data_IF_246816337596
#
_entry.id   IF_246816337596
#
_cell.length_a   1.000
_cell.length_b   1.000
_cell.length_c   1.000
_cell.angle_alpha   90.00
_cell.angle_beta   90.00
_cell.angle_gamma   90.00
#
_symmetry.space_group_name_H-M   'P 1'
#
loop_
_entity.id
_entity.type
_entity.pdbx_description
1 polymer ?
#
# COMPACT_ATOMS: atom_id res chain seq x y z
N UNK A 1 -5.53 10.08 -13.76
CA UNK A 1 -5.18 8.68 -12.82
C UNK A 1 -3.77 8.62 -12.92
N UNK A 2 -3.12 8.42 -13.90
CA UNK A 2 -1.42 8.32 -14.07
C UNK A 2 -0.60 8.76 -12.99
N UNK A 3 -0.69 10.12 -13.02
CA UNK A 3 -0.25 10.68 -11.51
C UNK A 3 -0.55 10.20 -9.98
N UNK A 4 -1.34 9.99 -10.20
CA UNK A 4 -1.76 8.89 -8.86
C UNK A 4 -1.10 7.40 -8.86
N UNK A 5 -1.18 6.53 -9.96
CA UNK A 5 -0.63 5.57 -9.96
C UNK A 5 1.18 5.64 -9.96
N UNK A 6 1.52 6.61 -10.35
CA UNK A 6 2.67 7.13 -10.08
C UNK A 6 3.51 7.39 -8.94
N UNK A 7 2.99 7.78 -8.14
CA UNK A 7 2.95 8.37 -6.99
C UNK A 7 2.79 6.91 -6.11
N UNK A 8 1.85 5.95 -6.00
CA UNK A 8 2.22 5.13 -5.71
C UNK A 8 3.21 4.10 -5.85
N UNK A 9 3.32 3.83 -7.63
CA UNK A 9 4.99 2.83 -7.47
C UNK A 9 5.74 3.52 -7.31
N UNK A 10 6.38 4.74 -7.50
CA UNK A 10 7.38 5.25 -6.98
C UNK A 10 7.82 4.77 -5.54
N UNK A 11 6.86 4.71 -4.46
CA UNK A 11 6.52 4.40 -3.28
C UNK A 11 7.33 2.78 -3.40
N UNK A 12 6.34 2.01 -3.83
CA UNK A 12 6.17 0.40 -4.19
C UNK A 12 7.90 0.06 -4.79
N UNK A 13 8.10 0.83 -5.75
CA UNK A 13 9.46 0.32 -6.31
C UNK A 13 10.80 -0.67 -5.65
N UNK A 14 11.00 0.12 -4.87
CA UNK A 14 12.38 -0.67 -3.94
C UNK A 14 11.59 -1.67 -3.53
N UNK A 15 10.34 -1.87 -3.09
CA UNK A 15 10.28 -2.99 -2.17
C UNK A 15 10.02 -4.51 -3.48
N UNK A 16 9.57 -3.57 -4.72
CA UNK A 16 9.02 -4.38 -6.06
C UNK A 16 11.06 -5.60 -6.61
N UNK A 17 12.15 -4.25 -6.44
CA UNK A 17 13.20 -4.49 -6.53
C UNK A 17 13.68 -5.43 -5.39
N UNK A 18 13.52 -5.25 -4.60
CA UNK A 18 13.62 -5.99 -2.88
C UNK A 18 13.45 -7.59 -3.42
N UNK A 19 11.95 -7.71 -3.32
CA UNK A 19 11.40 -8.89 -4.07
C UNK A 19 11.90 -10.19 -5.20
N UNK A 20 12.39 -9.17 -5.87
CA UNK A 20 13.01 -9.60 -7.13
C UNK A 20 14.67 -10.28 -7.34
N UNK A 21 14.85 -9.97 -6.12
CA UNK A 21 16.14 -10.46 -5.97
C UNK A 21 16.79 -12.11 -5.51
N UNK A 22 17.22 -12.27 -5.72
CA UNK A 22 17.82 -13.99 -6.41
C UNK A 22 18.25 -14.44 -4.67
N UNK A 23 18.72 -13.99 -4.36
CA UNK A 23 19.58 -14.20 -2.39
C UNK A 23 19.24 -13.13 -2.10
N UNK A 24 17.92 -13.15 -1.48
CA UNK A 24 17.42 -12.30 -0.31
C UNK A 24 16.58 -13.04 0.84
N UNK A 25 16.77 -12.35 1.73
CA UNK A 25 16.46 -13.14 3.26
C UNK A 25 15.30 -12.32 3.16
N UNK A 26 14.28 -13.31 3.50
CA UNK A 26 12.84 -12.83 3.81
C UNK A 26 12.23 -12.41 4.68
N UNK A 27 13.19 -12.46 5.92
CA UNK A 27 13.14 -11.73 7.06
C UNK A 27 13.02 -10.35 6.39
N UNK A 28 13.84 -9.76 5.71
CA UNK A 28 14.27 -8.55 5.67
C UNK A 28 13.22 -8.04 4.51
N UNK A 29 12.99 -8.98 3.26
CA UNK A 29 11.41 -8.74 2.61
C UNK A 29 10.51 -8.44 3.30
N UNK A 30 10.53 -8.65 4.17
CA UNK A 30 8.98 -8.75 5.42
C UNK A 30 9.00 -7.19 5.89
N UNK A 31 9.85 -7.08 6.79
CA UNK A 31 10.11 -5.78 6.97
C UNK A 31 10.22 -4.63 5.91
N UNK A 32 10.67 -4.81 4.59
CA UNK A 32 10.03 -3.84 4.16
C UNK A 32 8.99 -4.18 3.28
N UNK A 33 8.35 -4.79 3.52
CA UNK A 33 6.48 -4.99 3.08
C UNK A 33 6.16 -4.03 3.86
N UNK A 34 6.07 -4.42 5.40
CA UNK A 34 5.57 -2.92 6.47
C UNK A 34 6.21 -2.28 6.32
N UNK A 35 6.95 -1.56 6.31
CA UNK A 35 7.56 -0.12 6.10
C UNK A 35 6.28 0.73 4.81
N UNK A 36 6.36 0.12 3.48
CA UNK A 36 5.58 0.59 2.55
C UNK A 36 4.73 0.49 3.03
N UNK A 37 3.44 -0.47 3.59
CA UNK A 37 2.12 -0.45 4.33
C UNK A 37 2.14 0.41 4.81
N UNK A 38 3.40 1.16 6.25
CA UNK A 38 2.92 2.11 6.79
C UNK A 38 3.23 3.48 6.59
N UNK A 39 3.91 3.57 5.15
CA UNK A 39 3.91 4.73 4.47
C UNK A 39 2.77 4.93 4.18
N UNK A 40 1.97 3.94 3.00
CA UNK A 40 0.40 4.06 2.37
C UNK A 40 -0.34 4.08 3.69
N UNK A 41 -0.65 3.95 4.74
CA UNK A 41 -1.35 3.85 5.84
C UNK A 41 -0.76 4.87 6.23
N UNK A 42 -0.22 5.80 6.58
CA UNK A 42 0.13 7.81 6.95
C UNK A 42 -0.19 8.47 5.84
N UNK A 43 -0.03 7.85 4.36
CA UNK A 43 -0.35 8.64 3.32
C UNK A 43 -2.00 9.07 3.02
N UNK A 44 -2.69 7.57 3.17
CA UNK A 44 -4.13 7.14 3.61
C UNK A 44 -5.02 8.06 4.49
N UNK A 45 -4.31 8.21 5.90
CA UNK A 45 -4.40 9.21 7.13
C UNK A 45 -4.64 10.58 6.65
N UNK A 46 -3.47 11.20 5.91
CA UNK A 46 -3.32 12.39 5.59
C UNK A 46 -3.13 12.52 3.91
N UNK A 47 -4.84 11.90 3.51
CA UNK A 47 -5.08 11.84 2.25
C UNK A 47 -5.53 13.24 1.43
N UNK A 48 -6.17 14.30 2.27
CA UNK A 48 -6.15 15.51 1.69
C UNK A 48 -5.09 16.62 1.38
N UNK A 49 -3.98 16.13 2.03
CA UNK A 49 -3.14 17.03 1.57
C UNK A 49 -1.88 16.24 0.39
N UNK A 50 -1.64 14.93 0.95
CA UNK A 50 -1.55 13.87 -0.14
C UNK A 50 -1.67 14.36 -1.36
N UNK A 51 -2.90 13.94 -1.50
CA UNK A 51 -3.57 14.50 -3.11
C UNK A 51 -3.59 15.73 -3.55
N UNK A 52 -3.74 16.77 -2.70
CA UNK A 52 -3.71 17.91 -2.67
C UNK A 52 -2.14 18.50 -3.94
N UNK A 53 -1.26 17.82 -3.35
CA UNK A 53 0.12 17.71 -3.80
C UNK A 53 0.07 17.25 -5.25
N UNK A 54 -0.93 16.34 -5.43
CA UNK A 54 -0.85 15.35 -6.92
C UNK A 54 -1.81 16.00 -7.65
N UNK A 55 -2.84 16.79 -7.20
CA UNK A 55 -3.74 17.51 -8.10
C UNK A 55 -3.04 18.60 -8.84
N UNK A 56 -2.52 19.85 -7.50
CA UNK A 56 -1.74 20.71 -8.11
C UNK A 56 -0.82 20.41 -9.50
N UNK A 57 0.12 19.12 -9.35
CA UNK A 57 0.57 18.57 -10.50
C UNK A 57 0.28 18.37 -11.47
N UNK A 58 -1.06 17.89 -11.64
CA UNK A 58 -2.00 17.78 -12.77
C UNK A 58 -2.62 19.15 -13.12
N UNK A 59 -3.07 20.07 -12.24
CA UNK A 59 -3.13 21.25 -12.55
C UNK A 59 -2.43 22.02 -13.24
N UNK A 60 -1.25 22.21 -13.00
CA UNK A 60 0.30 22.57 -13.93
C UNK A 60 0.19 22.30 -15.18
N UNK A 61 -0.10 20.80 -15.47
CA UNK A 61 0.48 20.33 -16.68
C UNK A 61 -0.84 20.19 -17.99
N UNK A 62 -2.14 20.52 -17.10
CA UNK A 62 -3.11 20.73 -17.82
C UNK A 62 -3.35 22.47 -18.09
N UNK A 63 -2.80 23.21 -17.00
CA UNK A 63 -2.43 24.70 -18.05
C UNK A 63 -1.33 24.66 -18.81
N UNK A 64 -0.61 23.95 -18.88
CA UNK A 64 0.43 24.05 -20.06
C UNK A 64 -0.48 23.76 -21.78
N UNK A 65 -1.53 22.91 -21.30
CA UNK A 65 -2.09 22.19 -22.47
C UNK A 65 -3.53 23.08 -22.79
N UNK A 66 -3.71 24.24 -22.15
CA UNK A 66 -5.11 25.20 -22.05
C UNK A 66 -6.16 24.16 -21.98
N UNK A 67 -6.17 23.70 -20.91
CA UNK A 67 -7.67 22.49 -20.55
C UNK A 67 -8.21 22.80 -19.28
N UNK A 68 -9.13 23.55 -18.81
CA UNK A 68 -9.46 23.42 -17.57
C UNK A 68 -9.85 21.61 -16.95
N UNK A 69 -9.83 21.53 -15.74
CA UNK A 69 -9.88 19.92 -14.65
C UNK A 69 -11.52 20.53 -14.28
N UNK A 70 -12.07 19.42 -15.23
CA UNK A 70 -13.61 20.06 -15.10
C UNK A 70 -14.08 18.38 -13.92
N UNK A 71 -15.44 18.42 -13.62
CA UNK A 71 -15.77 17.01 -13.27
C UNK A 71 -16.33 16.43 -14.58
N UNK A 72 -16.76 15.17 -14.65
CA UNK A 72 -17.03 14.54 -15.33
C UNK A 72 -18.78 14.39 -15.47
N UNK A 73 -18.95 14.65 -16.52
CA UNK A 73 -20.13 14.82 -17.17
C UNK A 73 -21.39 13.21 -15.41
N UNK A 74 -21.86 13.97 -14.58
CA UNK A 74 -23.08 13.26 -14.16
C UNK A 74 -24.55 12.88 -14.75
N UNK A 75 -25.24 11.90 -14.94
CA UNK A 75 -26.51 11.54 -15.10
C UNK A 75 -27.40 11.01 -14.05
N UNK A 76 -28.65 11.48 -13.74
CA UNK A 76 -29.61 11.55 -12.51
C UNK A 76 -29.30 10.23 -12.19
N UNK A 77 -29.37 8.90 -12.96
CA UNK A 77 -28.76 7.37 -12.52
C UNK A 77 -27.65 6.70 -13.35
N UNK A 78 -26.77 6.56 -12.94
CA UNK A 78 -25.56 5.40 -13.50
C UNK A 78 -25.71 4.42 -13.08
N UNK A 79 -25.77 2.99 -14.09
CA UNK A 79 -25.97 2.03 -13.45
C UNK A 79 -24.68 1.08 -12.75
N UNK A 80 -23.88 1.60 -13.45
CA UNK A 80 -22.39 1.06 -13.26
C UNK A 80 -21.02 1.65 -12.77
N UNK A 81 -21.87 2.99 -11.45
CA UNK A 81 -21.26 3.62 -10.85
C UNK A 81 -21.97 4.54 -10.08
N UNK A 82 -21.41 4.95 -8.33
CA UNK A 82 -22.38 5.48 -7.31
C UNK A 82 -22.33 7.24 -7.93
N UNK A 83 -22.79 8.37 -8.52
CA UNK A 83 -22.96 9.44 -8.75
C UNK A 83 -22.10 9.77 -7.01
N UNK A 84 -20.68 10.03 -7.13
CA UNK A 84 -19.91 10.38 -5.95
C UNK A 84 -20.36 12.07 -5.80
N UNK A 85 -20.75 12.41 -4.46
CA UNK A 85 -21.13 13.50 -4.20
C UNK A 85 -19.55 13.91 -4.13
N UNK A 86 -19.58 15.47 -4.68
CA UNK A 86 -18.01 16.83 -4.57
C UNK A 86 -18.65 17.74 -5.25
N UNK A 87 -17.63 18.63 -4.50
CA UNK A 87 -18.14 20.18 -4.72
C UNK A 87 -16.78 20.92 -5.43
N UNK A 88 -16.04 19.73 -5.84
CA UNK A 88 -15.00 20.41 -6.51
C UNK A 88 -14.30 19.13 -7.14
N UNK A 89 -13.56 19.37 -8.58
CA UNK A 89 -13.07 18.25 -9.26
C UNK A 89 -11.56 17.71 -8.43
N UNK A 90 -11.38 18.21 -7.97
CA UNK A 90 -10.41 17.46 -7.01
C UNK A 90 -11.32 16.33 -5.65
N UNK A 91 -11.98 16.74 -5.29
CA UNK A 91 -12.83 16.17 -4.25
C UNK A 91 -13.33 15.00 -4.65
N UNK A 92 -14.28 15.15 -6.05
CA UNK A 92 -14.51 13.90 -6.94
C UNK A 92 -12.80 12.78 -7.45
N UNK A 93 -12.18 13.22 -7.87
CA UNK A 93 -10.90 12.57 -8.09
C UNK A 93 -10.31 11.71 -6.76
N UNK A 94 -10.10 12.28 -5.91
CA UNK A 94 -9.41 11.99 -4.55
C UNK A 94 -10.68 10.81 -4.39
N UNK A 95 -12.39 10.99 -4.28
CA UNK A 95 -13.03 9.97 -3.47
C UNK A 95 -13.07 8.71 -4.62
N UNK A 96 -12.65 8.92 -5.76
CA UNK A 96 -13.22 8.02 -7.02
C UNK A 96 -11.86 7.15 -7.41
N UNK A 97 -10.77 7.80 -7.45
CA UNK A 97 -9.50 7.04 -7.64
C UNK A 97 -8.82 7.01 -6.94
N UNK A 98 -8.11 8.22 -5.88
CA UNK A 98 -7.16 8.30 -4.73
C UNK A 98 -7.40 7.03 -3.91
N UNK A 99 -8.31 7.24 -3.36
CA UNK A 99 -8.86 6.88 -1.84
C UNK A 99 -9.07 5.01 -2.31
N UNK A 100 -9.69 4.40 -3.11
CA UNK A 100 -10.00 3.02 -3.55
C UNK A 100 -8.74 2.89 -3.79
N UNK A 101 -8.17 2.93 -4.82
CA UNK A 101 -6.34 2.56 -5.29
C UNK A 101 -5.81 2.28 -4.08
N UNK A 102 -5.38 3.51 -3.18
CA UNK A 102 -4.51 3.39 -1.86
C UNK A 102 -5.29 2.36 -0.85
N UNK A 103 -6.92 2.12 -0.56
CA UNK A 103 -7.18 1.07 0.12
C UNK A 103 -6.81 0.17 -0.26
N UNK A 104 -7.09 -0.38 -2.03
CA UNK A 104 -7.09 -1.49 -2.53
C UNK A 104 -5.40 -1.93 -2.61
N UNK A 105 -4.27 -1.39 -2.90
CA UNK A 105 -3.33 -1.58 -2.43
C UNK A 105 -3.11 -1.82 -1.02
N UNK A 106 -3.25 -1.52 0.33
CA UNK A 106 -2.95 -1.59 1.27
C UNK A 106 -3.65 -2.89 1.73
N UNK A 107 -4.74 -3.15 0.91
CA UNK A 107 -5.50 -5.10 1.32
C UNK A 107 -4.58 -5.68 0.77
N UNK A 108 -4.33 -5.31 -0.74
CA UNK A 108 -3.41 -6.14 -1.52
C UNK A 108 -1.78 -6.95 -0.87
N UNK A 109 -1.17 -5.73 -0.28
CA UNK A 109 -0.06 -5.95 0.52
C UNK A 109 -0.21 -6.73 1.72
N UNK A 110 -1.84 -6.68 2.48
CA UNK A 110 -1.85 -7.22 3.97
C UNK A 110 -2.39 -8.96 3.44
N UNK A 111 -3.10 -8.96 2.32
CA UNK A 111 -3.78 -10.06 1.98
C UNK A 111 -2.50 -10.77 1.66
N UNK A 112 -1.86 -10.73 1.09
CA UNK A 112 -0.43 -11.68 -0.03
C UNK A 112 0.30 -11.71 1.11
N UNK A 113 1.12 -10.56 2.28
CA UNK A 113 2.28 -10.92 2.70
C UNK A 113 1.63 -11.56 4.18
N UNK A 114 0.66 -11.19 4.84
CA UNK A 114 -0.19 -11.75 6.26
C UNK A 114 0.18 -13.50 6.65
N UNK A 115 -0.01 -14.06 5.73
CA UNK A 115 0.06 -16.09 5.56
C UNK A 115 1.69 -16.07 5.32
N UNK A 116 2.25 -15.53 4.85
CA UNK A 116 3.77 -15.93 4.64
C UNK A 116 4.55 -15.16 5.71
N UNK A 117 3.96 -14.36 6.54
CA UNK A 117 4.73 -13.66 7.72
C UNK A 117 4.93 -14.94 8.71
N UNK A 118 3.52 -15.68 8.80
CA UNK A 118 3.26 -16.46 10.16
C UNK A 118 4.50 -17.41 9.56
N UNK A 119 4.09 -17.85 8.50
CA UNK A 119 5.27 -19.26 8.22
C UNK A 119 6.67 -18.75 8.54
N UNK A 120 7.00 -17.67 8.20
CA UNK A 120 8.20 -17.24 8.33
C UNK A 120 8.56 -17.14 9.87
N UNK A 121 7.82 -16.18 10.46
CA UNK A 121 8.47 -15.83 11.44
C UNK A 121 8.61 -17.62 12.73
N UNK A 122 7.96 -18.53 12.48
CA UNK A 122 7.82 -19.63 13.39
C UNK A 122 9.32 -20.57 12.34
N UNK A 123 9.50 -20.40 11.23
CA UNK A 123 10.68 -20.46 10.73
C UNK A 123 12.15 -20.35 11.26
N UNK A 124 12.11 -18.74 10.88
CA UNK A 124 13.02 -18.25 11.79
C UNK A 124 13.43 -18.49 13.54
N UNK A 125 12.43 -18.78 13.98
CA UNK A 125 13.17 -19.47 15.54
C UNK A 125 13.54 -21.29 15.30
N UNK A 126 13.71 -21.59 13.91
CA UNK A 126 14.43 -23.05 14.09
C UNK A 126 16.06 -22.29 13.86
N UNK A 127 16.18 -21.09 13.47
CA UNK A 127 17.96 -20.74 13.08
C UNK A 127 17.76 -20.39 14.79
N UNK A 128 19.25 -20.65 15.03
CA UNK A 128 19.94 -20.79 16.86
C UNK A 128 20.03 -19.26 17.48
N UNK A 129 20.38 -18.53 15.97
CA UNK A 129 20.53 -16.93 16.36
C UNK A 129 19.06 -16.30 16.33
N UNK A 130 18.24 -16.66 15.83
CA UNK A 130 17.00 -15.99 16.68
C UNK A 130 16.34 -16.70 17.87
N UNK A 131 16.95 -18.07 18.15
CA UNK A 131 16.27 -18.82 19.39
C UNK A 131 16.06 -17.82 20.99
N UNK A 132 17.72 -17.32 20.91
CA UNK A 132 17.82 -16.74 22.38
C UNK A 132 17.06 -15.37 22.48
N UNK A 133 16.38 -14.80 22.01
CA UNK A 133 15.54 -13.54 21.84
C UNK A 133 14.47 -13.62 22.10
N UNK A 134 13.72 -14.96 22.10
CA UNK A 134 12.23 -14.98 22.46
C UNK A 134 12.20 -15.95 23.50
N UNK A 135 12.06 -16.07 24.71
CA UNK A 135 12.05 -16.57 26.26
C UNK A 135 10.47 -17.30 26.12
N UNK A 136 9.55 -16.28 25.13
CA UNK A 136 8.29 -17.35 25.57
C UNK A 136 7.78 -18.53 24.09
N UNK A 137 9.12 -18.37 22.95
CA UNK A 137 8.91 -19.46 22.16
C UNK A 137 9.44 -20.66 22.61
N UNK A 138 10.43 -20.76 23.23
CA UNK A 138 11.04 -21.97 23.73
C UNK A 138 10.46 -23.21 24.32
N UNK A 139 9.55 -22.97 25.28
CA UNK A 139 8.49 -23.82 25.87
C UNK A 139 7.72 -24.48 24.97
N UNK A 140 7.26 -23.96 23.55
CA UNK A 140 6.33 -24.39 21.99
C UNK A 140 7.29 -25.58 21.35
N UNK A 141 8.86 -25.05 21.50
CA UNK A 141 9.71 -26.56 20.37
C UNK A 141 10.07 -26.97 21.41
N UNK A 142 10.23 -26.86 23.08
CA UNK A 142 10.55 -28.29 23.98
C UNK A 142 9.46 -29.51 23.86
N UNK A 143 8.19 -28.70 23.89
CA UNK A 143 7.21 -29.70 23.67
C UNK A 143 6.92 -30.51 22.15
N UNK A 144 7.62 -30.00 21.46
CA UNK A 144 7.81 -30.80 19.82
C UNK A 144 8.93 -31.54 19.87
N UNK A 145 10.11 -31.22 20.57
CA UNK A 145 11.66 -31.73 20.55
C UNK A 145 11.21 -33.20 21.54
N UNK A 146 10.30 -33.25 22.05
CA UNK A 146 10.51 -34.59 23.42
C UNK A 146 9.76 -35.51 22.72
N UNK A 147 9.77 -35.72 21.38
CA UNK A 147 9.06 -36.80 20.28
C UNK A 147 10.12 -37.27 19.50
#
# INVERSE_FOLDING_TARGET
>A
SLHVIENIFSITLPLCIALQKVNIDLSYCYERVNDVRTILIEKRSNSDESFKNIFSNCEKAMLEGDMPITLPRTVGRQTCRDNTPADSPEQYYKRTIFLPLLDHFILQLEERFSKHHRVMSTLQLLIPKYITQNTAYLNKFTECALF
#
